data_IF_230621355042
#
_entry.id   IF_230621355042
#
_cell.length_a   1.000
_cell.length_b   1.000
_cell.length_c   1.000
_cell.angle_alpha   90.00
_cell.angle_beta   90.00
_cell.angle_gamma   90.00
#
_symmetry.space_group_name_H-M   'P 1'
#
loop_
_entity.id
_entity.type
_entity.pdbx_description
1 polymer ?
#
# COMPACT_ATOMS: atom_id res chain seq x y z
N UNK A 1 -16.65 19.26 3.11
CA UNK A 1 -17.67 19.48 4.11
C UNK A 1 -17.56 18.03 4.60
N UNK A 2 -17.50 17.62 6.23
CA UNK A 2 -18.00 16.67 6.74
C UNK A 2 -19.06 16.52 6.80
N UNK A 3 -20.15 15.53 6.27
CA UNK A 3 -21.18 14.71 6.87
C UNK A 3 -20.94 13.88 7.50
N UNK A 4 -21.97 13.72 8.86
CA UNK A 4 -22.09 12.43 9.25
C UNK A 4 -23.22 11.61 8.51
N UNK A 5 -22.86 10.01 8.17
CA UNK A 5 -23.57 9.28 7.37
C UNK A 5 -23.76 7.43 8.88
N UNK A 6 -24.76 7.13 8.72
CA UNK A 6 -24.74 6.18 9.79
C UNK A 6 -24.91 4.95 8.78
N UNK A 7 -23.91 4.04 8.45
CA UNK A 7 -24.28 2.94 7.54
C UNK A 7 -24.27 1.67 8.26
N UNK A 8 -25.19 0.94 8.00
CA UNK A 8 -24.66 -0.71 8.43
C UNK A 8 -23.70 -1.82 7.57
N UNK A 9 -22.74 -2.43 7.98
CA UNK A 9 -21.82 -2.57 7.47
C UNK A 9 -21.07 -4.02 7.96
N UNK A 10 -20.95 -5.36 7.15
CA UNK A 10 -20.59 -6.18 7.80
C UNK A 10 -19.18 -5.90 8.32
N UNK A 11 -18.92 -6.39 9.44
CA UNK A 11 -17.74 -6.39 10.27
C UNK A 11 -16.42 -6.96 10.02
N UNK A 12 -17.06 -8.59 9.57
CA UNK A 12 -16.16 -9.10 9.14
C UNK A 12 -15.34 -8.38 7.84
N UNK A 13 -16.10 -7.87 6.89
CA UNK A 13 -15.40 -7.96 5.71
C UNK A 13 -14.56 -6.46 6.16
N UNK A 14 -15.26 -5.60 7.00
CA UNK A 14 -13.95 -4.29 7.58
C UNK A 14 -13.12 -4.41 7.88
N UNK A 15 -13.00 -5.90 9.23
CA UNK A 15 -11.65 -5.96 9.67
C UNK A 15 -10.99 -6.71 9.00
N UNK A 16 -11.23 -7.15 7.71
CA UNK A 16 -10.57 -8.23 7.00
C UNK A 16 -9.81 -6.82 5.86
N UNK A 17 -10.37 -5.63 5.76
CA UNK A 17 -9.60 -5.19 4.82
C UNK A 17 -8.52 -4.01 5.97
N UNK A 18 -8.96 -3.83 7.09
CA UNK A 18 -8.23 -3.11 8.02
C UNK A 18 -7.20 -3.76 8.20
N UNK A 19 -7.00 -5.20 7.76
CA UNK A 19 -6.21 -6.18 8.09
C UNK A 19 -5.48 -5.83 7.24
N UNK A 20 -5.85 -5.95 5.82
CA UNK A 20 -5.27 -6.78 4.77
C UNK A 20 -4.41 -5.01 4.27
N UNK A 21 -4.96 -3.70 4.56
CA UNK A 21 -4.33 -2.92 3.96
C UNK A 21 -4.08 -1.66 5.27
N UNK A 22 -3.61 -2.80 6.54
CA UNK A 22 -3.11 -1.81 7.43
C UNK A 22 -4.19 -0.73 8.14
N UNK A 23 -5.09 -0.63 8.31
CA UNK A 23 -5.66 0.69 7.90
C UNK A 23 -5.73 0.67 9.52
N UNK A 24 -5.96 1.83 10.44
CA UNK A 24 -6.23 2.46 11.80
C UNK A 24 -7.47 2.12 11.99
N UNK A 25 -8.57 2.30 11.43
CA UNK A 25 -10.28 2.50 11.44
C UNK A 25 -11.05 2.33 10.29
N UNK A 26 -12.32 1.91 10.77
CA UNK A 26 -13.55 1.69 10.23
C UNK A 26 -13.58 2.91 8.99
N UNK A 27 -13.38 4.16 9.45
CA UNK A 27 -13.77 5.19 8.70
C UNK A 27 -12.66 5.15 7.95
N UNK A 28 -11.56 4.77 7.99
CA UNK A 28 -10.24 4.96 6.91
C UNK A 28 -10.61 4.03 6.09
N UNK A 29 -10.62 2.81 6.62
CA UNK A 29 -11.18 1.82 5.16
C UNK A 29 -12.19 2.51 4.36
N UNK A 30 -13.54 2.33 4.62
CA UNK A 30 -14.56 2.94 4.02
C UNK A 30 -14.18 4.31 3.26
N UNK A 31 -13.20 5.54 3.71
CA UNK A 31 -12.60 6.25 2.51
C UNK A 31 -12.15 5.80 1.50
N UNK A 32 -11.20 4.64 2.09
CA UNK A 32 -9.94 4.05 1.04
C UNK A 32 -11.01 3.38 -0.23
N UNK A 33 -11.97 2.36 0.10
CA UNK A 33 -12.80 2.12 -0.37
C UNK A 33 -13.48 2.60 -1.32
N UNK A 34 -14.22 3.87 -0.90
CA UNK A 34 -15.31 4.87 -1.45
C UNK A 34 -13.93 5.26 -2.51
N UNK A 35 -12.66 5.83 -2.43
CA UNK A 35 -11.79 6.85 -3.02
C UNK A 35 -10.93 5.98 -4.44
N UNK A 36 -11.23 4.26 -4.14
CA UNK A 36 -10.69 3.39 -5.15
C UNK A 36 -11.49 3.27 -6.14
N UNK A 37 -12.82 3.24 -5.62
CA UNK A 37 -14.03 3.22 -6.45
C UNK A 37 -14.10 3.85 -7.92
N UNK A 38 -13.53 5.41 -7.32
CA UNK A 38 -13.95 7.05 -8.07
C UNK A 38 -12.50 6.89 -9.21
N UNK A 39 -11.15 6.17 -8.21
CA UNK A 39 -9.92 5.90 -9.19
C UNK A 39 -10.06 4.96 -10.29
N UNK A 40 -10.44 3.92 -10.23
CA UNK A 40 -10.67 2.73 -10.74
C UNK A 40 -11.44 3.38 -11.96
N UNK A 41 -12.69 4.39 -12.21
CA UNK A 41 -12.76 4.88 -13.58
C UNK A 41 -12.13 5.78 -14.08
N UNK A 42 -10.62 5.77 -13.72
CA UNK A 42 -9.63 6.91 -14.11
C UNK A 42 -8.20 5.80 -14.53
N UNK A 43 -7.76 4.44 -13.58
CA UNK A 43 -6.75 3.76 -13.95
C UNK A 43 -6.98 2.70 -14.75
N UNK A 44 -8.37 3.03 -15.99
CA UNK A 44 -7.77 2.28 -17.41
C UNK A 44 -6.39 2.73 -18.22
N UNK A 45 -5.76 3.62 -17.73
CA UNK A 45 -4.88 4.61 -18.48
C UNK A 45 -3.08 5.00 -17.62
N UNK A 46 -3.00 3.89 -16.16
CA UNK A 46 -1.88 3.79 -15.96
C UNK A 46 -0.87 2.71 -16.27
N UNK A 47 0.02 2.79 -17.64
CA UNK A 47 0.97 2.10 -17.51
C UNK A 47 1.85 1.71 -16.72
N UNK A 48 2.76 0.59 -16.52
CA UNK A 48 3.66 0.25 -15.88
C UNK A 48 4.34 0.86 -15.27
N UNK A 49 4.78 1.37 -14.14
CA UNK A 49 5.55 2.10 -13.21
C UNK A 49 6.91 1.37 -13.18
N UNK A 50 7.71 1.91 -13.76
CA UNK A 50 8.84 0.98 -13.86
C UNK A 50 9.89 1.18 -12.34
N UNK A 51 9.88 -0.29 -12.05
CA UNK A 51 10.00 -0.49 -10.88
C UNK A 51 11.52 0.14 -10.12
N UNK A 52 11.51 1.54 -9.25
CA UNK A 52 11.98 2.02 -8.80
C UNK A 52 12.97 0.67 -7.96
N UNK A 53 14.25 0.55 -8.52
CA UNK A 53 15.19 -0.22 -7.67
C UNK A 53 15.33 0.24 -6.46
N UNK A 54 14.94 -0.52 -5.76
CA UNK A 54 15.04 -0.28 -4.23
C UNK A 54 16.24 -0.79 -3.32
N UNK A 55 17.27 0.06 -3.32
CA UNK A 55 18.71 -0.40 -3.05
C UNK A 55 18.67 -0.79 -1.38
N UNK A 56 17.22 -0.69 -0.43
CA UNK A 56 17.49 -1.02 0.66
C UNK A 56 16.57 -2.57 0.86
N UNK A 57 16.73 -2.77 -0.42
CA UNK A 57 15.86 -4.31 -0.19
C UNK A 57 16.71 -5.42 -0.37
N UNK A 58 17.76 -4.35 -0.87
CA UNK A 58 19.13 -5.75 -1.51
C UNK A 58 20.21 -6.05 -0.23
N UNK A 59 20.18 -6.77 0.17
CA UNK A 59 20.83 -7.51 1.85
C UNK A 59 22.22 -7.32 1.25
N UNK A 60 22.41 -7.84 0.13
CA UNK A 60 23.94 -7.49 -0.84
C UNK A 60 24.67 -6.33 -0.66
N UNK A 61 24.27 -5.21 -0.72
CA UNK A 61 24.55 -3.95 0.19
C UNK A 61 25.44 -3.50 1.50
N UNK A 62 24.71 -4.28 2.13
CA UNK A 62 25.54 -4.85 3.32
C UNK A 62 26.74 -5.42 3.90
N UNK A 63 27.00 -6.14 2.73
CA UNK A 63 28.26 -7.01 2.51
C UNK A 63 29.38 -6.32 1.97
N UNK A 64 30.45 -5.92 3.11
CA UNK A 64 31.69 -4.80 2.80
C UNK A 64 32.52 -6.11 2.08
N UNK A 65 32.70 -5.52 0.55
CA UNK A 65 33.47 -6.71 0.03
C UNK A 65 34.60 -5.96 0.46
N UNK A 66 35.19 -7.10 1.03
CA UNK A 66 36.68 -7.45 1.95
C UNK A 66 37.63 -7.78 0.85
N UNK A 67 38.30 -6.49 0.22
CA UNK A 67 39.17 -6.56 -0.88
C UNK A 67 40.35 -7.05 -0.35
N UNK A 68 40.79 -8.15 0.05
CA UNK A 68 41.84 -8.88 0.42
C UNK A 68 42.30 -8.97 -0.50
N UNK A 69 43.75 -8.42 -1.24
CA UNK A 69 44.95 -8.98 -1.26
C UNK A 69 44.90 -10.07 -2.33
N UNK A 70 45.57 -9.62 -3.09
CA UNK A 70 46.24 -10.19 -4.13
C UNK A 70 47.28 -9.20 -4.93
N UNK A 71 48.85 -8.91 -4.77
CA UNK A 71 49.51 -9.18 -5.14
C UNK A 71 49.88 -8.46 -6.67
#
# INVERSE_FOLDING_TARGET
MLKRVDILVDDHLLQQVIHKYHLADAREAIHMALKALLEDEVEAEHEPQDEEYDEFSDLSAWRRQRSSDTG
#
